data_IF_895757772093
#
_entry.id   IF_895757772093
#
_cell.length_a   1.000
_cell.length_b   1.000
_cell.length_c   1.000
_cell.angle_alpha   90.00
_cell.angle_beta   90.00
_cell.angle_gamma   90.00
#
_symmetry.space_group_name_H-M   'P 1'
#
loop_
_entity.id
_entity.type
_entity.pdbx_description
1 polymer ?
#
# COMPACT_ATOMS: atom_id res chain seq x y z
N UNK A 1 18.89 -10.63 14.51
CA UNK A 1 19.20 -11.36 12.88
C UNK A 1 17.81 -11.49 12.78
N UNK A 2 17.19 -10.16 11.98
CA UNK A 2 16.31 -9.61 11.46
C UNK A 2 15.81 -10.52 10.18
N UNK A 3 14.82 -11.33 9.39
CA UNK A 3 14.81 -12.07 8.37
C UNK A 3 15.13 -11.29 7.12
N UNK A 4 15.86 -11.68 6.04
CA UNK A 4 16.29 -11.04 4.80
C UNK A 4 14.89 -11.07 4.20
N UNK A 5 14.18 -10.50 3.24
CA UNK A 5 12.91 -10.44 2.07
C UNK A 5 12.81 -12.24 1.93
N UNK A 6 11.87 -12.48 1.89
CA UNK A 6 11.75 -13.95 1.55
C UNK A 6 10.49 -13.69 0.15
N UNK A 7 11.66 -13.52 -0.52
CA UNK A 7 10.97 -13.57 -2.09
C UNK A 7 11.70 -15.09 -2.61
N UNK A 8 10.22 -16.03 -2.49
CA UNK A 8 10.90 -17.52 -2.65
C UNK A 8 10.49 -17.57 -4.21
N UNK A 9 11.91 -18.07 -5.22
CA UNK A 9 11.20 -19.06 -6.82
C UNK A 9 9.72 -19.94 -6.03
N UNK A 10 8.83 -20.21 -7.05
CA UNK A 10 7.36 -20.25 -6.94
C UNK A 10 7.76 -22.14 -7.11
N UNK A 11 6.72 -22.81 -6.24
CA UNK A 11 6.37 -24.28 -5.98
C UNK A 11 5.74 -24.60 -7.39
N UNK A 12 5.92 -25.98 -7.21
CA UNK A 12 5.30 -26.45 -8.16
C UNK A 12 4.02 -26.71 -8.64
N UNK A 13 2.68 -25.83 -7.34
CA UNK A 13 1.59 -25.24 -7.94
C UNK A 13 1.19 -23.84 -8.58
N UNK A 14 2.14 -23.05 -8.06
CA UNK A 14 2.56 -21.44 -8.77
C UNK A 14 4.20 -21.61 -9.02
N UNK A 15 4.50 -21.66 -10.56
CA UNK A 15 5.52 -21.39 -10.86
C UNK A 15 6.30 -19.93 -11.52
N UNK A 16 5.66 -19.09 -10.76
CA UNK A 16 5.80 -17.60 -10.18
C UNK A 16 6.21 -17.41 -8.93
N UNK A 17 7.54 -16.63 -8.53
CA UNK A 17 8.24 -16.59 -7.57
C UNK A 17 7.31 -15.43 -6.45
N UNK A 18 7.09 -15.89 -5.16
CA UNK A 18 6.28 -15.18 -4.56
C UNK A 18 6.89 -14.64 -3.48
N UNK A 19 6.65 -12.88 -3.24
CA UNK A 19 6.85 -12.48 -2.02
C UNK A 19 6.02 -13.12 -0.74
N UNK A 20 6.77 -12.89 0.78
CA UNK A 20 6.21 -13.33 2.12
C UNK A 20 6.45 -11.61 2.16
N UNK A 21 5.75 -11.06 2.98
CA UNK A 21 5.05 -9.85 3.85
C UNK A 21 4.16 -9.72 4.58
N UNK A 22 4.14 -9.08 5.74
CA UNK A 22 2.63 -8.81 6.27
C UNK A 22 1.90 -8.45 6.42
N UNK A 23 1.13 -8.28 4.77
CA UNK A 23 0.22 -8.43 3.78
C UNK A 23 0.49 -9.29 2.86
N UNK A 24 -1.05 -10.22 3.18
CA UNK A 24 -1.17 -11.72 2.37
C UNK A 24 -1.52 -10.99 0.41
N UNK A 25 -1.85 -9.70 0.35
CA UNK A 25 -1.87 -9.18 -1.30
C UNK A 25 -0.20 -8.35 -1.76
N UNK A 26 0.39 -8.67 -1.06
CA UNK A 26 1.29 -8.01 -0.89
C UNK A 26 2.35 -8.62 -2.58
N UNK A 27 1.89 -9.22 -3.46
CA UNK A 27 1.86 -9.92 -4.46
C UNK A 27 0.98 -9.51 -5.70
N UNK A 28 0.19 -8.53 -5.35
CA UNK A 28 -1.29 -7.61 -6.09
C UNK A 28 -0.28 -7.09 -7.49
N UNK A 29 0.57 -6.31 -7.52
CA UNK A 29 1.21 -5.32 -8.03
C UNK A 29 2.21 -4.90 -7.81
N UNK A 30 3.47 -4.93 -8.74
CA UNK A 30 4.54 -5.02 -8.50
C UNK A 30 4.85 -3.25 -7.65
N UNK A 31 4.23 -2.42 -7.74
CA UNK A 31 4.38 -0.96 -7.02
C UNK A 31 4.56 -1.04 -5.18
N UNK A 32 3.21 -2.84 -4.93
CA UNK A 32 2.72 -3.00 -3.76
C UNK A 32 4.09 -3.62 -2.97
N UNK A 33 4.66 -4.55 -3.95
CA UNK A 33 5.94 -5.25 -3.42
C UNK A 33 6.96 -4.28 -3.12
N UNK A 34 6.90 -3.41 -4.02
CA UNK A 34 7.97 -1.96 -4.23
C UNK A 34 8.07 -1.66 -2.92
N UNK A 35 7.20 -0.94 -2.37
CA UNK A 35 6.65 0.26 -1.26
C UNK A 35 6.73 -0.95 0.22
N UNK A 36 6.19 -2.31 0.40
CA UNK A 36 6.47 -3.34 1.02
C UNK A 36 7.64 -3.80 1.47
N UNK A 37 8.85 -3.85 0.21
CA UNK A 37 10.18 -4.03 0.32
C UNK A 37 10.67 -2.57 1.46
N UNK A 38 10.42 -1.91 0.79
CA UNK A 38 11.54 -0.05 1.44
C UNK A 38 11.22 -0.14 3.04
N UNK A 39 9.73 -0.15 3.10
CA UNK A 39 9.11 -0.41 4.93
C UNK A 39 9.77 -1.26 5.49
N UNK A 40 9.97 -2.79 4.90
CA UNK A 40 10.94 -3.55 5.43
C UNK A 40 11.77 -3.31 5.59
N UNK A 41 13.25 -2.94 4.80
CA UNK A 41 14.77 -2.64 4.41
C UNK A 41 14.83 -1.38 5.56
N UNK A 42 14.02 -0.45 5.51
CA UNK A 42 13.50 0.37 6.56
C UNK A 42 13.81 0.45 7.83
N UNK A 43 12.89 -0.63 8.33
CA UNK A 43 12.52 -1.37 9.30
C UNK A 43 14.20 -1.64 10.35
N UNK A 44 15.05 -2.73 9.06
CA UNK A 44 15.86 -3.10 9.55
C UNK A 44 17.09 -2.21 9.35
N UNK A 45 17.27 -1.08 8.67
CA UNK A 45 18.28 0.21 8.63
C UNK A 45 17.75 1.09 9.79
N UNK A 46 16.61 0.87 10.44
CA UNK A 46 16.74 1.51 11.95
C UNK A 46 16.73 0.86 13.44
N UNK A 47 16.77 -0.68 13.21
CA UNK A 47 17.62 -1.43 13.99
C UNK A 47 19.21 -1.40 13.90
N UNK A 48 19.72 -0.92 12.95
CA UNK A 48 21.03 -0.80 12.75
C UNK A 48 21.71 0.47 13.44
N UNK A 49 20.90 1.58 13.28
CA UNK A 49 20.95 2.85 13.83
C UNK A 49 21.06 2.40 15.60
N UNK A 50 19.97 2.00 15.91
CA UNK A 50 19.52 1.81 17.15
C UNK A 50 20.89 1.19 17.94
N UNK A 51 21.19 -0.13 17.21
CA UNK A 51 22.44 -0.67 17.59
C UNK A 51 23.47 0.11 17.74
N UNK A 52 24.03 0.96 16.81
CA UNK A 52 24.95 1.81 16.75
C UNK A 52 24.91 2.86 17.94
N UNK A 53 23.60 3.24 18.16
CA UNK A 53 23.25 4.27 19.48
C UNK A 53 23.58 3.69 20.73
N UNK A 54 22.94 2.36 20.93
CA UNK A 54 22.89 1.61 22.10
C UNK A 54 24.99 0.93 22.82
N UNK A 55 25.43 0.83 21.11
CA UNK A 55 26.72 0.22 21.87
C UNK A 55 27.40 1.67 22.30
N UNK A 56 27.06 2.97 22.17
CA UNK A 56 28.02 4.01 22.90
C UNK A 56 27.07 4.37 24.03
N UNK A 57 26.45 3.23 24.38
CA UNK A 57 25.80 3.38 25.66
C UNK A 57 25.79 2.70 27.23
N UNK A 58 24.92 3.10 28.32
CA UNK A 58 25.00 2.18 29.30
C UNK A 58 23.76 0.96 28.94
N UNK A 59 22.99 1.09 28.03
CA UNK A 59 21.69 0.34 28.26
C UNK A 59 22.08 -0.85 27.24
N UNK A 60 21.56 -2.18 27.35
CA UNK A 60 21.11 -3.35 26.98
C UNK A 60 20.02 -3.32 26.12
N UNK A 61 19.60 -3.67 25.43
CA UNK A 61 18.13 -4.01 24.70
C UNK A 61 18.61 -5.29 24.30
N UNK A 62 17.34 -6.35 24.37
CA UNK A 62 17.06 -7.63 23.70
C UNK A 62 16.40 -7.44 22.84
N UNK A 63 16.49 -8.39 21.86
CA UNK A 63 16.04 -8.14 20.09
C UNK A 63 14.41 -8.01 20.13
N UNK A 64 13.97 -8.57 21.01
CA UNK A 64 12.29 -8.19 21.05
C UNK A 64 11.73 -6.90 21.73
N UNK A 65 13.28 -6.11 22.24
CA UNK A 65 12.77 -4.62 22.39
C UNK A 65 13.53 -4.02 21.20
N UNK A 66 14.40 -4.20 20.43
CA UNK A 66 14.53 -3.90 19.35
C UNK A 66 13.92 -3.49 18.30
N UNK A 67 12.81 -5.14 18.17
CA UNK A 67 11.82 -4.98 17.14
C UNK A 67 11.28 -4.09 17.52
N UNK A 68 10.22 -4.27 18.49
CA UNK A 68 9.35 -3.43 19.14
C UNK A 68 9.01 -1.83 18.74
N UNK A 69 10.55 -2.24 19.28
CA UNK A 69 10.43 0.40 19.38
C UNK A 69 10.89 0.39 18.64
N UNK A 70 11.63 -0.59 17.01
CA UNK A 70 11.55 -0.35 15.55
C UNK A 70 10.34 -0.14 14.97
N UNK A 71 9.26 -1.19 15.27
CA UNK A 71 8.09 -1.29 15.25
C UNK A 71 7.08 -0.26 14.87
N UNK A 72 7.43 0.85 16.75
CA UNK A 72 7.00 1.27 16.91
C UNK A 72 7.27 2.81 16.16
N UNK A 73 8.48 3.02 16.00
CA UNK A 73 8.89 4.13 14.90
C UNK A 73 8.27 3.98 13.59
N UNK A 74 8.38 2.87 12.80
CA UNK A 74 7.94 3.03 11.53
C UNK A 74 6.29 3.34 11.75
N UNK A 75 5.72 2.62 12.56
CA UNK A 75 4.31 3.03 12.52
C UNK A 75 4.09 4.27 12.62
N UNK A 76 4.80 5.11 13.38
CA UNK A 76 4.92 6.35 13.59
C UNK A 76 5.12 7.38 12.47
N UNK A 77 6.20 6.77 11.91
CA UNK A 77 6.16 7.14 10.51
C UNK A 77 5.08 7.69 8.93
N UNK A 78 4.53 6.17 8.77
CA UNK A 78 3.32 5.78 8.31
C UNK A 78 2.46 6.32 8.68
N UNK A 79 2.20 7.04 9.76
CA UNK A 79 1.52 7.97 10.41
C UNK A 79 1.72 8.93 10.13
N UNK A 80 2.54 9.54 10.02
CA UNK A 80 3.22 10.94 9.45
C UNK A 80 3.00 11.46 8.25
N UNK A 81 3.44 10.01 7.04
CA UNK A 81 2.99 10.51 5.91
C UNK A 81 1.64 10.36 5.36
N UNK A 82 0.55 9.06 6.69
CA UNK A 82 -0.66 9.42 6.11
C UNK A 82 -1.42 10.61 6.53
N UNK A 83 -1.15 11.51 7.07
CA UNK A 83 -1.80 12.15 7.98
C UNK A 83 -1.30 13.53 7.56
N UNK A 84 0.08 13.66 7.19
CA UNK A 84 0.57 15.10 6.79
C UNK A 84 0.62 15.40 5.20
N UNK A 85 1.10 14.28 4.68
CA UNK A 85 1.10 14.01 3.31
C UNK A 85 0.59 13.86 2.62
N UNK A 86 -0.32 12.52 2.88
CA UNK A 86 -1.25 12.25 1.61
C UNK A 86 -2.72 12.67 2.22
N UNK A 87 -2.93 13.13 3.35
CA UNK A 87 -4.43 13.01 3.69
C UNK A 87 -4.67 14.34 2.86
N UNK A 88 -3.79 15.39 3.30
CA UNK A 88 -4.10 16.83 2.96
C UNK A 88 -4.53 17.10 1.29
N UNK A 89 -3.83 16.21 0.64
CA UNK A 89 -4.12 15.63 -0.94
C UNK A 89 -5.00 15.45 -1.28
N UNK A 90 -5.46 14.50 -0.47
CA UNK A 90 -6.82 13.69 -1.07
C UNK A 90 -7.98 14.28 -0.68
N UNK A 91 -8.33 15.17 0.75
CA UNK A 91 -9.45 15.56 1.07
C UNK A 91 -9.52 17.24 1.26
N UNK A 92 -8.25 17.65 0.79
CA UNK A 92 -8.39 19.22 0.94
C UNK A 92 -8.24 19.82 2.15
N UNK A 93 -8.24 21.30 1.94
CA UNK A 93 -7.66 21.82 3.06
C UNK A 93 -9.27 22.12 3.69
N UNK A 94 -10.39 22.33 3.10
CA UNK A 94 -11.90 22.54 3.68
C UNK A 94 -12.32 21.06 4.49
N UNK A 95 -11.71 19.58 4.22
CA UNK A 95 -12.56 18.82 4.87
C UNK A 95 -11.26 18.35 5.63
N UNK A 96 -10.71 18.74 6.00
CA UNK A 96 -9.06 18.68 6.83
C UNK A 96 -9.50 19.54 8.20
N UNK A 97 -9.74 20.52 7.77
CA UNK A 97 -10.29 21.29 8.85
C UNK A 97 -11.21 21.48 9.34
N UNK A 98 -12.01 20.92 8.45
CA UNK A 98 -13.92 20.21 9.29
C UNK A 98 -13.76 19.45 10.18
N UNK A 99 -12.90 18.43 9.74
CA UNK A 99 -12.96 17.34 10.35
C UNK A 99 -11.86 17.61 11.96
N UNK A 100 -11.06 18.80 11.64
CA UNK A 100 -10.12 19.00 12.52
C UNK A 100 -8.58 18.04 12.92
N UNK A 101 -8.30 17.99 11.51
CA UNK A 101 -7.09 17.31 11.09
C UNK A 101 -5.82 17.93 10.62
N UNK A 102 -5.89 19.39 10.93
CA UNK A 102 -4.66 19.99 11.10
C UNK A 102 -3.56 19.99 12.07
N UNK A 103 -3.86 19.19 13.41
CA UNK A 103 -3.25 19.72 14.52
C UNK A 103 -2.78 18.08 14.46
N UNK A 104 -1.44 18.62 14.44
CA UNK A 104 -0.35 17.26 14.69
C UNK A 104 0.56 17.25 16.01
N UNK A 105 0.60 18.34 16.72
CA UNK A 105 1.47 18.55 17.59
C UNK A 105 0.54 17.43 19.06
N UNK A 106 -0.31 17.20 19.61
CA UNK A 106 -0.60 16.37 20.32
C UNK A 106 -1.65 15.31 20.00
N UNK A 107 -1.49 14.48 20.58
CA UNK A 107 -2.91 12.81 20.46
C UNK A 107 -3.33 13.44 21.55
N UNK A 108 -4.93 14.10 21.31
CA UNK A 108 -6.42 13.93 21.82
C UNK A 108 -6.60 12.32 22.21
N UNK A 109 -6.30 11.43 22.32
CA UNK A 109 -7.01 10.25 22.32
C UNK A 109 -7.86 10.23 23.16
N UNK A 110 -8.73 9.60 22.36
CA UNK A 110 -10.35 9.38 23.63
C UNK A 110 -10.62 8.42 23.08
N UNK A 111 -11.08 7.38 24.14
CA UNK A 111 -11.12 6.05 24.73
C UNK A 111 -12.62 5.36 24.15
N UNK A 112 -13.64 6.63 24.22
CA UNK A 112 -14.94 6.48 23.38
C UNK A 112 -15.08 6.61 22.42
N UNK A 113 -14.38 6.71 21.17
CA UNK A 113 -14.14 6.23 19.54
C UNK A 113 -14.02 5.08 19.37
N UNK A 114 -14.92 4.40 18.62
CA UNK A 114 -14.75 3.14 17.86
C UNK A 114 -13.51 3.52 16.83
N UNK A 115 -12.46 2.50 16.84
CA UNK A 115 -11.25 2.73 15.60
C UNK A 115 -11.85 1.80 15.14
N UNK A 116 -12.99 0.79 14.60
CA UNK A 116 -13.51 0.22 13.54
C UNK A 116 -13.57 0.98 12.09
N UNK A 117 -12.86 0.06 11.33
CA UNK A 117 -13.20 0.60 9.86
C UNK A 117 -14.70 0.18 9.43
N UNK A 118 -15.34 1.11 9.08
CA UNK A 118 -16.48 1.14 8.18
C UNK A 118 -16.42 0.35 6.84
N UNK A 119 -17.36 -0.76 6.87
CA UNK A 119 -17.88 -1.39 5.57
C UNK A 119 -17.89 -0.79 4.17
N UNK A 120 -18.20 0.18 4.40
CA UNK A 120 -18.48 1.33 3.31
C UNK A 120 -16.93 1.83 2.74
N UNK A 121 -16.19 2.25 4.07
CA UNK A 121 -14.60 2.69 3.64
C UNK A 121 -14.11 1.32 3.06
N UNK A 122 -13.79 0.60 3.38
CA UNK A 122 -13.11 -0.53 2.82
C UNK A 122 -14.00 -0.94 1.05
N UNK A 123 -14.92 -1.19 1.25
CA UNK A 123 -15.14 -1.53 0.01
C UNK A 123 -16.10 -1.20 -0.86
N UNK A 124 -16.15 0.26 -0.81
CA UNK A 124 -16.32 1.38 -1.52
C UNK A 124 -15.06 2.82 -1.41
N UNK A 125 -15.54 3.75 -0.77
CA UNK A 125 -14.91 4.64 -0.33
C UNK A 125 -13.27 5.09 -0.63
N UNK A 126 -12.43 3.91 0.04
CA UNK A 126 -10.92 3.40 -0.03
C UNK A 126 -10.56 3.08 -1.13
N UNK A 127 -11.69 2.32 -2.16
CA UNK A 127 -11.31 1.95 -3.66
C UNK A 127 -11.05 3.38 -4.51
N UNK A 128 -11.45 4.74 -4.16
CA UNK A 128 -11.25 6.07 -4.76
C UNK A 128 -10.05 5.95 -5.64
N UNK A 129 -8.94 5.44 -5.87
CA UNK A 129 -7.76 4.82 -5.82
C UNK A 129 -7.98 4.05 -7.71
N UNK A 130 -8.81 3.26 -7.69
CA UNK A 130 -8.60 2.51 -8.12
C UNK A 130 -9.00 3.05 -9.78
N UNK A 131 -9.54 3.97 -10.36
CA UNK A 131 -9.79 4.61 -11.19
C UNK A 131 -7.95 5.30 -11.62
N UNK A 132 -7.28 5.92 -10.68
CA UNK A 132 -6.01 6.72 -10.57
C UNK A 132 -4.94 5.69 -11.42
N UNK A 133 -5.33 4.45 -11.78
CA UNK A 133 -3.77 3.41 -12.05
C UNK A 133 -3.78 3.92 -13.88
N UNK A 134 -2.75 4.26 -14.60
CA UNK A 134 -2.47 4.32 -15.78
C UNK A 134 -2.85 3.22 -16.28
N UNK A 135 -2.62 2.75 -17.65
CA UNK A 135 -2.33 2.15 -18.80
C UNK A 135 -1.44 1.55 -18.82
N UNK A 136 -0.60 2.31 -18.22
CA UNK A 136 1.21 2.22 -18.94
C UNK A 136 1.61 2.73 -18.02
N UNK A 137 2.67 1.56 -17.39
CA UNK A 137 3.63 2.52 -16.32
C UNK A 137 4.75 2.11 -16.70
N UNK A 138 5.93 3.27 -16.02
CA UNK A 138 7.68 3.23 -16.30
C UNK A 138 8.20 1.84 -15.36
N UNK A 139 8.81 1.43 -15.79
CA UNK A 139 9.87 0.40 -15.16
C UNK A 139 11.59 0.70 -16.21
N UNK A 140 11.84 1.06 -15.41
CA UNK A 140 13.46 1.60 -15.79
C UNK A 140 13.38 2.43 -17.30
N UNK A 141 13.08 2.27 -17.83
CA UNK A 141 13.47 2.80 -19.05
C UNK A 141 12.39 2.54 -20.39
N UNK A 142 11.52 1.80 -19.62
CA UNK A 142 10.07 0.90 -20.54
C UNK A 142 9.03 1.33 -20.10
N UNK A 143 8.19 1.52 -20.84
CA UNK A 143 6.51 1.51 -20.86
C UNK A 143 5.73 0.50 -20.36
N UNK A 144 5.69 -0.23 -19.80
CA UNK A 144 5.07 -1.85 -19.76
C UNK A 144 3.42 -1.61 -19.75
N UNK A 145 2.64 -2.32 -19.92
CA UNK A 145 1.16 -2.59 -19.58
C UNK A 145 1.12 -2.28 -18.45
N UNK A 146 0.02 -1.92 -17.70
CA UNK A 146 -0.62 -1.95 -15.94
C UNK A 146 -0.84 -3.17 -15.45
N UNK A 147 -1.78 -3.84 -16.22
CA UNK A 147 -1.59 -5.39 -16.49
C UNK A 147 -0.92 -6.21 -16.61
N UNK A 148 0.33 -6.35 -17.12
CA UNK A 148 1.50 -7.23 -16.87
C UNK A 148 2.39 -7.27 -15.15
N UNK A 149 1.85 -5.81 -14.82
CA UNK A 149 2.62 -5.40 -13.34
C UNK A 149 1.84 -6.26 -12.24
N UNK A 150 0.98 -6.99 -13.00
CA UNK A 150 -0.05 -7.71 -12.19
C UNK A 150 0.36 -9.26 -11.56
N UNK A 151 0.21 -9.38 -10.49
CA UNK A 151 0.67 -10.51 -9.77
C UNK A 151 1.94 -11.03 -10.52
N UNK A 152 3.48 -9.88 -10.83
CA UNK A 152 4.30 -10.24 -11.67
C UNK A 152 5.37 -9.73 -10.35
N UNK A 153 5.60 -10.90 -9.21
CA UNK A 153 6.67 -10.42 -8.30
C UNK A 153 8.11 -10.25 -9.11
N UNK A 154 8.78 -11.00 -10.24
CA UNK A 154 9.54 -10.88 -10.70
C UNK A 154 10.13 -9.48 -11.23
N UNK A 155 9.06 -8.57 -11.56
CA UNK A 155 9.24 -7.52 -12.11
C UNK A 155 10.35 -6.57 -10.96
N UNK A 156 10.09 -6.94 -9.45
CA UNK A 156 10.78 -6.21 -8.58
C UNK A 156 11.54 -7.22 -7.82
N UNK A 157 12.08 -8.72 -8.46
CA UNK A 157 12.68 -9.58 -8.02
C UNK A 157 13.88 -9.54 -8.83
N UNK A 158 13.90 -8.69 -10.28
CA UNK A 158 14.92 -8.84 -11.19
C UNK A 158 16.00 -8.23 -10.71
N UNK A 159 17.28 -8.05 -11.47
CA UNK A 159 18.39 -7.32 -11.18
C UNK A 159 17.71 -5.78 -11.33
N UNK A 160 18.07 -5.21 -10.34
CA UNK A 160 17.31 -3.55 -10.42
C UNK A 160 16.15 -3.41 -10.16
N UNK A 161 15.37 -4.41 -10.18
CA UNK A 161 14.05 -4.21 -10.31
C UNK A 161 13.27 -3.26 -9.28
N UNK A 162 13.29 -3.47 -8.36
CA UNK A 162 12.81 -3.12 -7.52
C UNK A 162 13.15 -0.87 -7.61
N UNK A 163 14.15 -0.28 -7.59
CA UNK A 163 14.49 0.55 -7.92
C UNK A 163 13.85 1.03 -9.45
N UNK A 164 14.14 0.35 -10.59
CA UNK A 164 13.10 0.33 -11.77
C UNK A 164 11.80 0.57 -11.30
N UNK A 165 11.22 0.12 -10.38
CA UNK A 165 9.40 0.00 -10.41
C UNK A 165 8.97 1.20 -9.50
N UNK A 166 10.44 1.75 -8.60
CA UNK A 166 9.85 2.92 -7.69
C UNK A 166 10.44 4.26 -8.40
N UNK A 167 11.58 4.13 -9.24
CA UNK A 167 11.56 5.28 -10.85
C UNK A 167 10.28 5.06 -11.25
N UNK A 168 9.82 4.57 -11.73
CA UNK A 168 8.34 4.79 -12.68
C UNK A 168 7.22 5.33 -11.45
N UNK A 169 7.31 4.70 -10.09
CA UNK A 169 6.16 5.63 -8.80
C UNK A 169 6.88 7.10 -9.00
N UNK A 170 7.59 7.53 -9.43
CA UNK A 170 7.89 8.76 -8.78
C UNK A 170 7.74 9.63 -10.21
N UNK A 171 8.16 9.24 -11.57
CA UNK A 171 8.31 9.96 -12.39
C UNK A 171 6.43 9.73 -13.50
N UNK A 172 6.03 8.79 -13.07
CA UNK A 172 4.71 8.68 -13.87
C UNK A 172 3.43 9.29 -13.23
N UNK A 173 2.63 10.27 -13.27
CA UNK A 173 1.45 11.11 -12.92
C UNK A 173 0.68 10.08 -13.20
N UNK A 174 -0.43 9.73 -11.80
CA UNK A 174 -1.59 9.04 -11.71
C UNK A 174 -2.72 9.37 -12.33
N UNK A 175 -3.53 8.63 -13.02
CA UNK A 175 -5.13 9.28 -13.54
C UNK A 175 -5.48 10.18 -12.79
N UNK A 176 -6.53 10.76 -13.09
CA UNK A 176 -7.48 11.24 -12.20
C UNK A 176 -8.14 10.12 -11.87
N UNK A 177 -8.65 10.14 -10.23
CA UNK A 177 -9.34 9.46 -9.88
C UNK A 177 -10.97 9.67 -9.88
N UNK A 178 -11.65 9.62 -11.48
CA UNK A 178 -12.62 10.02 -12.18
C UNK A 178 -13.48 8.32 -11.91
N UNK A 179 -14.98 8.56 -12.54
CA UNK A 179 -15.59 7.45 -12.88
C UNK A 179 -15.08 6.43 -13.75
N UNK A 180 -14.05 7.10 -14.44
CA UNK A 180 -13.64 6.04 -15.93
C UNK A 180 -12.16 5.51 -15.06
N UNK A 181 -12.28 3.65 -15.39
CA UNK A 181 -11.42 2.90 -14.97
C UNK A 181 -10.49 2.86 -16.45
N UNK A 182 -8.57 2.65 -16.13
CA UNK A 182 -8.00 2.50 -17.53
C UNK A 182 -8.66 1.12 -17.79
N UNK A 183 -8.21 0.70 -19.31
CA UNK A 183 -8.65 -0.45 -19.87
C UNK A 183 -7.43 -1.55 -18.94
N UNK A 184 -6.46 -1.23 -18.41
CA UNK A 184 -5.82 -2.28 -17.85
C UNK A 184 -6.43 -2.49 -16.79
N UNK A 185 -7.31 -2.22 -16.16
CA UNK A 185 -8.14 -2.62 -14.67
C UNK A 185 -9.52 -3.18 -15.45
N UNK A 186 -10.05 -2.47 -16.29
CA UNK A 186 -11.26 -2.85 -16.95
C UNK A 186 -11.50 -4.06 -17.27
N UNK A 187 -10.44 -4.61 -18.31
CA UNK A 187 -10.67 -5.60 -19.53
C UNK A 187 -9.13 -6.46 -19.44
N UNK A 188 -8.16 -5.32 -19.29
CA UNK A 188 -6.65 -6.51 -19.51
C UNK A 188 -6.16 -7.52 -18.19
N UNK A 189 -7.07 -7.44 -17.23
CA UNK A 189 -6.67 -8.18 -15.77
C UNK A 189 -6.76 -9.65 -15.96
N UNK A 190 -6.82 -9.84 -17.29
CA UNK A 190 -6.77 -11.50 -17.95
C UNK A 190 -5.35 -12.26 -17.06
N UNK A 191 -6.07 -13.43 -16.39
CA UNK A 191 -5.13 -14.15 -15.52
C UNK A 191 -4.53 -13.98 -14.30
N UNK A 192 -5.31 -12.86 -13.10
CA UNK A 192 -4.96 -12.88 -12.30
C UNK A 192 -5.41 -14.13 -11.41
N UNK A 193 -4.73 -14.07 -10.61
CA UNK A 193 -5.46 -15.51 -9.89
C UNK A 193 -5.92 -14.95 -8.44
N UNK A 194 -5.81 -13.86 -7.98
CA UNK A 194 -6.74 -12.93 -7.08
C UNK A 194 -8.09 -12.65 -7.14
N UNK A 195 -8.70 -12.53 -8.36
CA UNK A 195 -9.95 -11.99 -8.63
C UNK A 195 -10.62 -13.00 -9.75
N UNK A 196 -11.76 -13.64 -9.73
CA UNK A 196 -12.58 -13.86 -10.45
C UNK A 196 -13.04 -13.28 -11.60
N UNK A 197 -12.52 -12.62 -12.91
CA UNK A 197 -12.57 -11.64 -13.92
C UNK A 197 -11.74 -10.86 -14.32
N UNK A 198 -11.96 -9.31 -15.56
CA UNK A 198 -11.31 -8.61 -15.70
C UNK A 198 -11.43 -7.15 -15.38
N UNK A 199 -12.49 -7.41 -14.95
CA UNK A 199 -13.04 -5.83 -14.98
C UNK A 199 -13.28 -5.32 -13.28
N UNK A 200 -12.04 -4.51 -12.52
CA UNK A 200 -12.54 -4.11 -11.45
C UNK A 200 -13.35 -3.50 -10.89
N UNK A 201 -14.02 -2.30 -11.74
CA UNK A 201 -15.20 -1.73 -11.69
C UNK A 201 -16.32 -2.46 -10.82
N UNK A 202 -17.04 -3.34 -12.11
CA UNK A 202 -17.81 -4.33 -12.05
C UNK A 202 -17.85 -4.99 -10.37
N UNK A 203 -16.18 -5.99 -10.54
CA UNK A 203 -15.78 -6.43 -8.84
C UNK A 203 -16.38 -5.11 -8.13
N UNK A 204 -15.88 -3.94 -7.71
CA UNK A 204 -15.82 -2.93 -6.67
C UNK A 204 -17.63 -2.42 -6.21
N UNK A 205 -18.36 -2.50 -7.58
CA UNK A 205 -19.96 -3.03 -7.96
C UNK A 205 -20.51 -4.07 -7.18
N UNK A 206 -20.18 -5.24 -7.44
CA UNK A 206 -20.67 -6.12 -6.73
C UNK A 206 -20.59 -6.71 -5.15
N UNK A 207 -19.07 -6.08 -4.84
CA UNK A 207 -18.18 -6.39 -3.62
C UNK A 207 -19.34 -5.56 -2.73
N UNK A 208 -19.40 -4.20 -2.97
CA UNK A 208 -20.73 -3.08 -2.48
C UNK A 208 -21.98 -3.39 -2.36
N UNK A 209 -22.59 -4.34 -2.88
CA UNK A 209 -23.57 -5.39 -2.95
C UNK A 209 -23.43 -6.35 -2.09
N UNK A 210 -22.44 -7.31 -2.11
CA UNK A 210 -22.14 -8.15 -1.72
C UNK A 210 -22.36 -7.88 0.25
N UNK A 211 -22.19 -6.94 0.66
CA UNK A 211 -21.75 -6.55 2.07
C UNK A 211 -23.05 -5.54 2.15
N UNK A 212 -24.19 -5.34 1.52
CA UNK A 212 -25.25 -4.43 1.52
C UNK A 212 -24.90 -3.29 2.06
N UNK A 213 -24.07 -2.41 0.93
CA UNK A 213 -24.10 -1.18 1.46
C UNK A 213 -25.31 -0.21 1.07
N UNK A 214 -25.37 0.74 1.30
CA UNK A 214 -26.63 2.26 1.22
C UNK A 214 -25.99 2.31 0.06
N UNK A 215 -27.43 2.98 -0.25
CA UNK A 215 -27.46 3.82 -1.83
C UNK A 215 -26.78 4.85 -2.08
N UNK A 216 -26.28 5.64 -3.04
CA UNK A 216 -25.86 7.11 -2.81
C UNK A 216 -26.62 7.88 -2.06
N UNK A 217 -27.69 7.98 -2.38
CA UNK A 217 -28.56 8.70 -2.05
C UNK A 217 -28.88 9.02 -0.29
N UNK A 218 -28.79 7.71 -0.03
CA UNK A 218 -28.79 7.07 1.48
C UNK A 218 -27.25 7.75 2.18
N UNK A 219 -25.79 8.05 1.71
CA UNK A 219 -24.99 8.24 1.89
C UNK A 219 -24.77 9.71 1.96
N UNK A 220 -25.60 10.35 0.67
CA UNK A 220 -25.19 12.13 0.94
C UNK A 220 -26.58 12.92 1.47
N UNK A 221 -27.31 12.21 1.93
CA UNK A 221 -28.44 12.72 2.97
C UNK A 221 -27.44 12.43 4.55
#
# INVERSE_FOLDING_TARGET
>A
MFQSLTCSNGEWMYPQPVCKLGNVRVNVASGLISIQTIFHRFHNHIIDLLQSLLDSSQYVWDDEKLFQVTRKIVGAVIQNIAYKEFLPLLIGPAAMSQYGLTKYESSDYDSSISPGIFSSFSAAAFRYGHPAFPNKWTHGTEKIPFSELFERPYYVQADQGLEKTVKGMLEDSSQGAELKYSQALQVDLVNSTLVDGNDMAAIDIQRGRELGLPSYNTFRE
#
